data_IF_527741583081
#
_entry.id   IF_527741583081
#
_cell.length_a   1.000
_cell.length_b   1.000
_cell.length_c   1.000
_cell.angle_alpha   90.00
_cell.angle_beta   90.00
_cell.angle_gamma   90.00
#
_symmetry.space_group_name_H-M   'P 1'
#
loop_
_entity.id
_entity.type
_entity.pdbx_description
1 polymer ?
#
# COMPACT_ATOMS: atom_id res chain seq x y z
N UNK A 1 9.73 63.48 -10.42
CA UNK A 1 10.01 61.93 -9.76
C UNK A 1 9.31 61.75 -8.59
N UNK A 2 8.33 60.41 -8.99
CA UNK A 2 7.50 60.41 -8.16
C UNK A 2 8.40 59.70 -6.98
N UNK A 3 7.70 60.14 -5.65
CA UNK A 3 8.13 59.51 -4.03
C UNK A 3 7.42 57.85 -4.16
N UNK A 4 8.40 57.21 -3.95
CA UNK A 4 7.52 55.91 -3.33
C UNK A 4 8.05 56.04 -2.08
N UNK A 5 6.61 55.47 -1.53
CA UNK A 5 6.62 55.76 -0.11
C UNK A 5 6.98 54.08 0.62
N UNK A 6 8.03 54.11 1.53
CA UNK A 6 8.54 53.15 1.83
C UNK A 6 8.04 51.91 2.54
N UNK A 7 6.65 52.72 2.97
CA UNK A 7 5.80 51.41 3.45
C UNK A 7 5.09 50.66 2.60
N UNK A 8 4.99 51.04 1.33
CA UNK A 8 4.16 50.77 0.39
C UNK A 8 4.87 49.13 -0.45
N UNK A 9 6.36 49.43 -0.03
CA UNK A 9 7.20 48.20 -0.53
C UNK A 9 7.11 46.83 0.27
N UNK A 10 7.06 47.14 2.30
CA UNK A 10 7.19 46.77 2.92
C UNK A 10 5.97 45.33 2.97
N UNK A 11 5.23 46.48 2.50
CA UNK A 11 3.81 45.04 2.80
C UNK A 11 3.69 44.38 1.30
N UNK A 12 3.72 44.87 0.49
CA UNK A 12 4.16 43.86 -0.68
C UNK A 12 5.13 43.21 -0.51
N UNK A 13 6.08 43.11 -0.19
CA UNK A 13 7.34 42.01 0.11
C UNK A 13 6.49 40.99 1.04
N UNK A 14 5.83 41.48 2.47
CA UNK A 14 5.36 40.09 3.23
C UNK A 14 4.32 39.96 2.53
N UNK A 15 3.74 39.84 1.35
CA UNK A 15 2.59 39.23 0.60
C UNK A 15 3.17 38.27 0.19
N UNK A 16 4.28 38.41 -0.28
CA UNK A 16 4.89 37.51 -1.55
C UNK A 16 5.77 36.40 -0.76
N UNK A 17 5.62 36.83 0.49
CA UNK A 17 6.52 35.77 1.38
C UNK A 17 5.26 34.23 1.85
N UNK A 18 4.02 34.76 2.07
CA UNK A 18 3.38 34.18 2.53
C UNK A 18 2.47 33.06 1.40
N UNK A 19 2.34 33.84 0.32
CA UNK A 19 2.01 33.36 -0.89
C UNK A 19 2.97 32.17 -1.52
N UNK A 20 4.35 32.00 -1.43
CA UNK A 20 5.36 31.68 -1.85
C UNK A 20 5.82 30.14 -0.50
N UNK A 21 5.13 29.98 0.63
CA UNK A 21 5.00 29.30 1.94
C UNK A 21 4.27 28.39 1.09
N UNK A 22 2.93 28.81 0.61
CA UNK A 22 1.80 27.92 0.77
C UNK A 22 1.96 27.08 -0.67
N UNK A 23 2.68 27.41 -1.63
CA UNK A 23 3.28 26.44 -2.56
C UNK A 23 4.31 25.31 -2.20
N UNK A 24 5.22 25.53 -1.27
CA UNK A 24 6.17 24.66 -0.80
C UNK A 24 5.04 23.75 0.01
N UNK A 25 4.46 24.27 0.21
CA UNK A 25 3.42 22.86 1.44
C UNK A 25 3.09 22.34 0.69
N UNK A 26 2.58 22.49 -0.52
CA UNK A 26 2.06 21.46 -1.30
C UNK A 26 2.53 19.79 -0.79
N UNK A 27 2.14 19.33 -0.11
CA UNK A 27 2.77 18.22 0.45
C UNK A 27 2.69 17.09 -0.11
N UNK A 28 4.30 16.62 0.09
CA UNK A 28 4.77 15.29 -0.29
C UNK A 28 3.34 14.00 0.10
N UNK A 29 2.56 14.01 -0.80
CA UNK A 29 1.75 13.04 -0.33
C UNK A 29 2.33 12.14 -0.88
N UNK A 30 2.57 11.29 0.44
CA UNK A 30 3.23 9.85 0.10
C UNK A 30 2.38 9.03 -0.48
N UNK A 31 2.87 8.39 -1.68
CA UNK A 31 2.32 7.44 -2.72
C UNK A 31 2.56 6.92 -2.41
N UNK A 32 1.69 5.79 -2.33
CA UNK A 32 1.94 4.21 -1.99
C UNK A 32 2.92 3.71 -2.92
N UNK A 33 3.84 2.71 -1.94
CA UNK A 33 4.80 2.17 -2.49
C UNK A 33 5.00 0.89 -1.81
N UNK A 34 4.36 -0.43 -3.22
CA UNK A 34 4.33 -1.68 -3.11
C UNK A 34 5.76 -2.32 -2.29
N UNK A 35 6.71 -1.52 -2.96
CA UNK A 35 8.28 -2.06 -2.36
C UNK A 35 8.35 -2.09 -0.67
N UNK A 36 8.83 -3.18 -0.18
CA UNK A 36 9.40 -3.13 1.08
C UNK A 36 8.38 -4.83 1.79
N UNK A 37 8.98 -4.38 2.95
CA UNK A 37 8.59 -6.12 3.39
C UNK A 37 7.09 -5.75 4.19
N UNK A 38 6.08 -6.65 4.21
CA UNK A 38 5.04 -6.36 4.62
C UNK A 38 4.16 -7.87 5.22
N UNK A 39 3.85 -7.41 6.45
CA UNK A 39 3.57 -8.63 7.18
C UNK A 39 2.02 -8.76 7.11
N UNK A 40 1.72 -10.20 7.26
CA UNK A 40 0.14 -10.45 7.53
C UNK A 40 -0.28 -10.26 8.35
N UNK A 41 -1.38 -9.14 8.30
CA UNK A 41 -2.11 -8.25 9.94
C UNK A 41 -3.17 -9.20 10.25
N UNK A 42 -3.92 -9.92 9.20
CA UNK A 42 -5.22 -10.49 8.63
C UNK A 42 -5.84 -10.81 7.56
N UNK A 43 -6.50 -12.13 7.71
CA UNK A 43 -7.10 -12.86 6.97
C UNK A 43 -8.47 -13.43 7.08
N UNK A 44 -9.20 -13.20 5.87
CA UNK A 44 -10.56 -13.34 5.98
C UNK A 44 -11.50 -14.04 4.55
N UNK A 45 -12.31 -14.59 4.42
CA UNK A 45 -13.27 -15.24 3.69
C UNK A 45 -14.09 -13.93 3.24
N UNK A 46 -13.92 -13.35 1.54
CA UNK A 46 -14.82 -12.21 1.34
C UNK A 46 -15.74 -13.22 0.83
N UNK A 47 -16.98 -12.90 1.17
CA UNK A 47 -18.40 -13.76 0.46
C UNK A 47 -19.30 -13.51 1.61
N UNK A 48 -20.32 -14.19 1.95
CA UNK A 48 -21.54 -14.69 2.32
C UNK A 48 -21.61 -15.86 3.05
N UNK A 49 -21.05 -15.92 3.93
CA UNK A 49 -20.83 -17.06 5.34
C UNK A 49 -21.18 -16.56 6.52
N UNK A 50 -22.31 -17.29 7.09
CA UNK A 50 -22.52 -17.00 8.49
C UNK A 50 -21.41 -16.65 9.20
N UNK A 51 -21.35 -15.82 9.86
CA UNK A 51 -20.22 -15.39 11.17
C UNK A 51 -19.37 -16.23 11.93
N UNK A 52 -20.00 -17.29 12.53
CA UNK A 52 -19.79 -18.15 13.02
C UNK A 52 -17.96 -18.81 11.95
N UNK A 53 -18.70 -19.06 10.59
CA UNK A 53 -17.93 -19.60 9.47
C UNK A 53 -16.80 -18.93 9.04
N UNK A 54 -17.08 -17.40 9.17
CA UNK A 54 -15.59 -16.83 8.71
C UNK A 54 -15.11 -16.84 9.57
N UNK A 55 -15.09 -16.49 11.22
CA UNK A 55 -14.21 -16.44 11.99
C UNK A 55 -13.42 -17.66 12.51
N UNK A 56 -13.85 -18.95 12.24
CA UNK A 56 -13.62 -20.20 12.06
C UNK A 56 -12.36 -20.34 10.51
N UNK A 57 -13.18 -19.73 9.55
CA UNK A 57 -11.36 -19.42 8.69
C UNK A 57 -10.78 -18.78 8.37
N UNK A 58 -10.85 -17.70 8.69
CA UNK A 58 -9.90 -16.41 9.37
C UNK A 58 -9.30 -17.20 10.17
N UNK A 59 -9.55 -17.78 11.44
CA UNK A 59 -8.81 -18.48 12.49
C UNK A 59 -7.67 -19.02 12.19
N UNK A 60 -8.37 -20.66 10.95
CA UNK A 60 -7.38 -21.34 10.49
C UNK A 60 -6.42 -20.64 9.36
N UNK A 61 -6.74 -19.86 8.73
CA UNK A 61 -6.01 -19.46 7.88
C UNK A 61 -4.86 -18.54 8.24
N UNK A 62 -5.71 -17.45 9.16
CA UNK A 62 -4.40 -16.26 10.16
C UNK A 62 -3.36 -17.23 10.75
N UNK A 63 -3.84 -18.64 11.50
CA UNK A 63 -2.78 -19.33 12.27
C UNK A 63 -1.64 -20.20 11.23
N UNK A 64 -2.04 -20.52 10.34
CA UNK A 64 -1.21 -20.88 9.05
C UNK A 64 -0.27 -19.92 8.55
N UNK A 65 -0.80 -18.80 8.33
CA UNK A 65 -0.32 -17.42 7.52
C UNK A 65 0.51 -16.71 8.36
N UNK A 66 0.57 -17.23 10.26
CA UNK A 66 0.91 -15.71 10.96
C UNK A 66 2.40 -15.54 11.07
N UNK A 67 2.61 -14.37 10.78
CA UNK A 67 4.00 -13.81 10.86
C UNK A 67 4.52 -14.60 9.24
N UNK A 68 4.07 -14.53 8.12
CA UNK A 68 4.15 -14.52 6.73
C UNK A 68 4.47 -13.09 6.27
N UNK A 69 5.63 -13.24 6.02
CA UNK A 69 6.12 -11.98 5.44
C UNK A 69 6.27 -11.93 4.48
N UNK A 70 5.62 -10.94 3.20
CA UNK A 70 5.98 -10.89 1.72
C UNK A 70 6.71 -9.55 1.67
N UNK A 71 7.63 -9.76 0.93
CA UNK A 71 9.07 -9.16 0.56
C UNK A 71 8.61 -8.26 -0.99
N UNK A 72 8.32 -7.42 -1.35
CA UNK A 72 8.37 -6.65 -2.37
C UNK A 72 9.44 -6.17 -2.75
N UNK A 73 10.67 -6.42 -3.96
CA UNK A 73 11.59 -5.49 -4.66
C UNK A 73 11.47 -4.84 -5.55
N UNK A 74 12.22 -3.99 -6.04
CA UNK A 74 12.20 -2.86 -7.28
C UNK A 74 11.96 -3.68 -8.49
N UNK A 75 13.06 -5.29 -8.54
CA UNK A 75 13.22 -5.85 -9.65
C UNK A 75 12.35 -6.61 -10.26
N UNK A 76 10.57 -6.52 -9.39
CA UNK A 76 9.53 -7.31 -9.85
C UNK A 76 9.32 -8.48 -9.35
N UNK A 77 10.66 -8.74 -8.69
CA UNK A 77 10.58 -10.44 -7.61
C UNK A 77 9.48 -9.83 -6.35
N UNK A 78 9.01 -10.84 -5.52
CA UNK A 78 8.49 -10.83 -4.13
C UNK A 78 9.26 -12.63 -3.65
N UNK A 79 9.54 -12.38 -2.41
CA UNK A 79 9.58 -13.01 -1.48
C UNK A 79 8.46 -13.09 -0.52
N UNK A 80 7.88 -14.57 -0.39
CA UNK A 80 6.82 -14.95 0.11
C UNK A 80 7.42 -15.88 1.58
N UNK A 81 7.94 -14.95 2.51
CA UNK A 81 8.71 -15.64 4.08
C UNK A 81 7.59 -16.10 4.69
N UNK A 82 7.26 -17.38 4.69
CA UNK A 82 7.08 -18.54 5.79
C UNK A 82 7.72 -18.60 6.91
N UNK A 83 7.10 -19.30 7.73
CA UNK A 83 8.48 -20.17 9.27
C UNK A 83 8.84 -21.38 8.70
N UNK A 84 8.34 -22.25 7.78
CA UNK A 84 8.82 -23.04 6.87
C UNK A 84 9.40 -22.84 5.82
N UNK A 85 9.02 -22.21 4.52
CA UNK A 85 9.66 -22.09 3.34
C UNK A 85 9.38 -20.69 3.08
N UNK A 86 10.45 -20.17 1.95
CA UNK A 86 10.94 -18.95 1.26
C UNK A 86 10.56 -19.37 0.04
N UNK A 87 9.60 -18.64 -0.71
CA UNK A 87 9.58 -18.69 -2.38
C UNK A 87 9.57 -17.30 -2.58
N UNK A 88 10.40 -17.33 -3.81
CA UNK A 88 10.88 -16.49 -5.35
C UNK A 88 9.93 -16.10 -5.95
N UNK A 89 9.08 -15.16 -6.62
CA UNK A 89 8.19 -14.97 -7.63
C UNK A 89 8.07 -13.75 -8.39
N UNK A 90 7.38 -13.91 -9.45
CA UNK A 90 7.74 -12.81 -9.90
C UNK A 90 6.22 -11.66 -10.06
N UNK A 91 6.40 -10.48 -9.49
CA UNK A 91 5.06 -9.53 -9.55
C UNK A 91 4.94 -8.47 -10.82
N UNK A 92 3.88 -8.18 -10.69
CA UNK A 92 3.51 -6.96 -11.26
C UNK A 92 2.63 -6.05 -11.17
N UNK A 93 2.05 -4.60 -10.93
CA UNK A 93 0.87 -3.92 -10.31
C UNK A 93 0.39 -3.06 -11.98
N UNK A 94 -0.52 -3.56 -12.10
CA UNK A 94 -1.44 -2.37 -13.42
C UNK A 94 -2.83 -2.25 -13.11
N UNK A 95 -3.28 -1.10 -12.89
CA UNK A 95 -4.50 -0.45 -12.90
C UNK A 95 -5.16 -1.35 -12.09
N UNK A 96 -4.38 -0.91 -10.83
CA UNK A 96 -5.19 -1.69 -9.51
C UNK A 96 -5.28 -3.05 -9.17
N UNK A 97 -4.76 -3.82 -10.20
CA UNK A 97 -4.33 -5.56 -9.91
C UNK A 97 -3.06 -5.72 -10.02
N UNK A 98 -2.90 -6.41 -8.91
CA UNK A 98 -1.52 -7.19 -8.57
C UNK A 98 -1.14 -8.75 -9.38
N UNK A 99 -0.69 -8.99 -10.22
CA UNK A 99 -0.16 -10.02 -10.87
C UNK A 99 0.53 -10.93 -10.31
N UNK A 100 0.76 -12.17 -10.17
CA UNK A 100 1.56 -13.09 -9.46
C UNK A 100 1.91 -13.97 -10.36
N UNK A 101 3.01 -14.21 -10.64
CA UNK A 101 3.93 -15.69 -11.30
C UNK A 101 3.38 -16.88 -10.69
N UNK A 102 1.95 -17.73 -11.32
CA UNK A 102 1.90 -19.15 -10.99
C UNK A 102 2.33 -19.99 -12.22
N UNK A 103 3.07 -21.57 -12.26
CA UNK A 103 3.16 -22.02 -13.45
C UNK A 103 3.26 -21.73 -14.75
N UNK A 104 4.03 -20.11 -14.80
CA UNK A 104 4.44 -19.62 -16.51
C UNK A 104 3.31 -18.54 -16.68
N UNK A 105 1.91 -18.65 -15.94
CA UNK A 105 0.93 -17.51 -16.35
C UNK A 105 0.89 -16.05 -15.10
N UNK A 106 0.57 -15.02 -15.50
CA UNK A 106 0.43 -14.07 -14.24
C UNK A 106 -1.42 -14.29 -13.88
N UNK A 107 -1.48 -14.74 -12.79
CA UNK A 107 -2.89 -14.62 -12.42
C UNK A 107 -3.36 -13.19 -11.61
N UNK A 108 -4.08 -12.58 -12.20
CA UNK A 108 -5.21 -11.38 -11.18
C UNK A 108 -5.36 -11.52 -10.20
N UNK A 109 -5.05 -11.06 -9.16
CA UNK A 109 -5.69 -10.45 -7.67
C UNK A 109 -5.85 -9.12 -7.65
N UNK A 110 -7.29 -9.11 -7.34
CA UNK A 110 -7.50 -7.35 -6.84
C UNK A 110 -7.20 -7.11 -5.56
N UNK A 111 -6.68 -5.73 -5.81
CA UNK A 111 -5.81 -5.52 -4.69
C UNK A 111 -6.54 -3.82 -4.53
N UNK A 112 -6.30 -3.67 -3.27
CA UNK A 112 -7.15 -2.28 -2.83
C UNK A 112 -5.99 -1.77 -1.77
N UNK A 113 -5.63 -0.61 -1.85
CA UNK A 113 -4.62 0.42 -1.06
C UNK A 113 -5.57 0.96 -0.15
N UNK A 114 -5.17 0.75 1.56
CA UNK A 114 -6.27 1.67 2.75
C UNK A 114 -5.36 2.39 2.96
N UNK A 115 -4.01 2.78 2.88
CA UNK A 115 -3.21 3.82 3.21
C UNK A 115 -1.93 3.51 2.86
N UNK A 116 -0.43 4.14 3.03
CA UNK A 116 0.35 4.37 2.75
C UNK A 116 1.00 3.10 3.86
N UNK A 117 0.50 2.37 4.75
CA UNK A 117 1.34 1.41 5.03
C UNK A 117 0.01 0.08 5.37
N UNK A 118 -0.85 0.16 4.83
CA UNK A 118 -1.85 -0.85 4.65
C UNK A 118 -2.03 -1.44 2.96
N UNK A 119 -2.34 -2.33 2.89
CA UNK A 119 -3.06 -2.96 1.70
C UNK A 119 -3.42 -3.79 1.64
N UNK A 120 -4.94 -4.69 1.10
CA UNK A 120 -5.27 -5.72 0.54
C UNK A 120 -4.92 -6.60 -0.73
N UNK A 121 -5.27 -7.89 -0.51
CA UNK A 121 -5.60 -8.60 -2.26
C UNK A 121 -6.35 -9.77 -1.85
N UNK A 122 -6.91 -9.81 -3.15
CA UNK A 122 -8.36 -11.10 -3.11
C UNK A 122 -7.80 -12.27 -3.56
N UNK A 123 -7.98 -13.62 -3.37
CA UNK A 123 -7.33 -14.64 -4.31
C UNK A 123 -8.35 -14.86 -5.13
N UNK A 124 -8.18 -16.18 -5.67
CA UNK A 124 -8.99 -16.38 -6.78
C UNK A 124 -10.28 -17.89 -5.72
N UNK A 125 -9.37 -17.55 -4.28
CA UNK A 125 -10.23 -18.38 -3.28
C UNK A 125 -11.47 -17.59 -2.76
N UNK A 126 -11.19 -16.19 -3.48
CA UNK A 126 -11.84 -15.42 -2.17
C UNK A 126 -11.78 -14.82 -0.68
N UNK A 127 -10.28 -15.16 -0.64
CA UNK A 127 -9.89 -15.09 0.57
C UNK A 127 -9.11 -13.90 0.09
N UNK A 128 -9.50 -12.84 1.14
CA UNK A 128 -9.21 -11.29 1.73
C UNK A 128 -7.51 -11.78 2.34
N UNK A 129 -5.87 -10.88 2.05
CA UNK A 129 -5.13 -10.92 2.80
C UNK A 129 -5.07 -9.33 3.17
N UNK A 130 -4.72 -8.88 4.02
CA UNK A 130 -4.68 -7.64 4.63
C UNK A 130 -3.24 -7.58 5.36
N UNK A 131 -2.41 -6.59 4.53
CA UNK A 131 -0.83 -7.03 4.66
C UNK A 131 -0.52 -5.73 5.23
N UNK A 132 0.41 -4.92 6.20
CA UNK A 132 0.62 -3.99 6.97
C UNK A 132 2.38 -4.06 6.46
N UNK A 133 2.89 -2.77 6.72
CA UNK A 133 4.05 -2.69 6.55
C UNK A 133 4.98 -2.47 7.94
N UNK A 134 6.35 -3.29 7.43
CA UNK A 134 6.93 -3.14 8.50
C UNK A 134 8.20 -2.52 8.58
#
# INVERSE_FOLDING_TARGET
MKKINPVAIIIAATIITFTSCEWFTHSNKKTFSIIGNWKVDSVYKNGFLPDSIQRLIAATNFKEKRGEVYKFNADSTFNRLSLKDSTVEKYYLKDSTLFFRELNNYIPYAFSIKNDSTFSFINKDSVVFVLKKQ
#
